data_IF_745500711691
#
_entry.id   IF_745500711691
#
_cell.length_a   1.000
_cell.length_b   1.000
_cell.length_c   1.000
_cell.angle_alpha   90.00
_cell.angle_beta   90.00
_cell.angle_gamma   90.00
#
_symmetry.space_group_name_H-M   'P 1'
#
loop_
_entity.id
_entity.type
_entity.pdbx_description
1 polymer ?
2 non-polymer ?
3 non-polymer ?
4 non-polymer ?
5 water ?
#
# COMPACT_ATOMS: atom_id res chain seq x y z
N UNK A 1 -1.76 8.90 -0.77
CA UNK A 1 -1.17 8.92 -2.14
C UNK A 1 -2.23 9.02 -3.24
N UNK A 2 -1.89 9.78 -4.28
CA UNK A 2 -2.79 9.95 -5.42
C UNK A 2 -2.89 8.66 -6.20
N UNK A 3 -1.81 7.86 -6.16
CA UNK A 3 -1.72 6.60 -6.87
C UNK A 3 -1.33 5.46 -5.95
N UNK A 4 -1.93 4.30 -6.17
CA UNK A 4 -1.64 3.12 -5.39
C UNK A 4 -1.89 1.89 -6.25
N UNK A 5 -0.99 0.91 -6.16
CA UNK A 5 -1.15 -0.32 -6.90
C UNK A 5 -0.46 -1.44 -6.13
N UNK A 6 -0.96 -2.65 -6.30
CA UNK A 6 -0.40 -3.81 -5.64
C UNK A 6 -0.79 -5.07 -6.39
N UNK A 7 0.04 -6.10 -6.31
CA UNK A 7 -0.27 -7.33 -7.00
C UNK A 7 -0.02 -8.59 -6.20
N UNK A 8 -0.99 -9.49 -6.21
CA UNK A 8 -0.89 -10.78 -5.54
C UNK A 8 -1.00 -11.87 -6.59
N UNK A 9 0.13 -12.36 -7.12
CA UNK A 9 0.05 -13.42 -8.12
C UNK A 9 -0.54 -14.68 -7.47
N UNK A 10 -0.27 -14.84 -6.19
CA UNK A 10 -0.78 -15.94 -5.37
C UNK A 10 -0.94 -15.35 -3.98
N UNK A 11 -1.41 -16.15 -3.04
CA UNK A 11 -1.58 -15.69 -1.67
C UNK A 11 -0.90 -16.62 -0.67
N UNK A 12 0.43 -16.48 -0.48
CA UNK A 12 1.16 -17.33 0.48
C UNK A 12 0.60 -17.06 1.87
N UNK A 13 0.82 -18.00 2.80
CA UNK A 13 0.31 -17.87 4.17
C UNK A 13 0.86 -16.74 5.03
N UNK A 14 2.02 -16.20 4.68
CA UNK A 14 2.55 -15.13 5.54
C UNK A 14 2.07 -13.71 5.19
N UNK A 15 0.76 -13.52 5.13
CA UNK A 15 0.19 -12.21 4.78
C UNK A 15 0.38 -11.14 5.86
N UNK A 16 0.54 -9.89 5.43
CA UNK A 16 0.74 -8.78 6.34
C UNK A 16 -0.23 -7.62 6.07
N UNK A 17 -0.62 -7.46 4.80
CA UNK A 17 -1.49 -6.36 4.40
C UNK A 17 -2.95 -6.71 4.12
N UNK A 18 -3.41 -7.84 4.64
CA UNK A 18 -4.80 -8.20 4.41
C UNK A 18 -5.59 -8.19 5.72
N UNK A 19 -6.73 -7.52 5.70
CA UNK A 19 -7.58 -7.49 6.88
C UNK A 19 -8.56 -8.65 6.68
N UNK A 20 -8.37 -9.72 7.45
CA UNK A 20 -9.22 -10.91 7.37
C UNK A 20 -10.43 -10.74 8.29
N UNK A 21 -11.62 -10.97 7.75
CA UNK A 21 -12.84 -10.85 8.53
C UNK A 21 -13.63 -12.14 8.39
N UNK A 22 -14.35 -12.53 9.44
CA UNK A 22 -15.13 -13.75 9.40
C UNK A 22 -14.26 -14.99 9.31
N UNK A 23 -14.64 -15.93 8.45
CA UNK A 23 -13.89 -17.17 8.30
C UNK A 23 -12.79 -17.16 7.26
N UNK A 24 -12.60 -16.02 6.60
CA UNK A 24 -11.57 -15.93 5.56
C UNK A 24 -10.17 -16.27 6.06
N UNK A 25 -9.47 -17.11 5.32
CA UNK A 25 -8.11 -17.50 5.68
C UNK A 25 -7.36 -18.07 4.47
N UNK A 26 -6.04 -18.08 4.57
CA UNK A 26 -5.20 -18.58 3.49
C UNK A 26 -5.02 -20.10 3.59
N UNK A 27 -5.14 -20.76 2.44
CA UNK A 27 -4.94 -22.21 2.34
C UNK A 27 -4.57 -22.50 0.89
N UNK A 28 -3.56 -23.34 0.69
CA UNK A 28 -3.09 -23.70 -0.64
C UNK A 28 -2.72 -22.47 -1.46
N UNK A 29 -2.04 -21.52 -0.82
CA UNK A 29 -1.60 -20.28 -1.45
C UNK A 29 -2.73 -19.47 -2.10
N UNK A 30 -3.93 -19.63 -1.56
CA UNK A 30 -5.09 -18.90 -2.08
C UNK A 30 -5.91 -18.45 -0.88
N UNK A 31 -6.74 -17.43 -1.09
CA UNK A 31 -7.60 -16.96 -0.01
C UNK A 31 -8.89 -17.76 -0.03
N UNK A 32 -9.18 -18.46 1.06
CA UNK A 32 -10.43 -19.21 1.16
C UNK A 32 -11.36 -18.28 1.92
N UNK A 33 -12.18 -17.54 1.20
CA UNK A 33 -13.11 -16.60 1.83
C UNK A 33 -14.09 -17.31 2.76
N UNK A 34 -14.56 -18.48 2.36
CA UNK A 34 -15.49 -19.24 3.18
C UNK A 34 -14.79 -20.46 3.78
N UNK A 35 -15.31 -20.91 4.92
CA UNK A 35 -14.74 -22.03 5.65
C UNK A 35 -14.75 -23.39 4.93
N UNK A 36 -13.69 -24.15 5.16
CA UNK A 36 -13.53 -25.49 4.60
C UNK A 36 -13.01 -26.36 5.73
N UNK A 37 -13.31 -27.66 5.68
CA UNK A 37 -12.87 -28.58 6.72
C UNK A 37 -11.43 -29.05 6.54
N UNK A 38 -11.06 -30.07 7.31
CA UNK A 38 -9.72 -30.64 7.28
C UNK A 38 -9.35 -31.27 5.95
N UNK A 39 -10.37 -31.57 5.14
CA UNK A 39 -10.12 -32.18 3.83
C UNK A 39 -10.23 -31.15 2.71
N UNK A 40 -10.50 -29.91 3.08
CA UNK A 40 -10.62 -28.86 2.09
C UNK A 40 -12.00 -28.74 1.49
N UNK A 41 -12.98 -29.43 2.09
CA UNK A 41 -14.35 -29.38 1.57
C UNK A 41 -15.10 -28.20 2.17
N UNK A 42 -15.94 -27.55 1.36
CA UNK A 42 -16.72 -26.39 1.83
C UNK A 42 -17.74 -26.82 2.89
N UNK A 43 -18.04 -25.94 3.82
CA UNK A 43 -19.00 -26.23 4.87
C UNK A 43 -20.14 -25.22 4.79
N UNK A 44 -21.27 -25.55 5.41
CA UNK A 44 -22.42 -24.66 5.39
C UNK A 44 -22.28 -23.56 6.45
N UNK A 45 -23.11 -22.53 6.31
CA UNK A 45 -23.15 -21.41 7.25
C UNK A 45 -21.79 -20.78 7.55
N UNK A 46 -21.24 -20.08 6.57
CA UNK A 46 -19.96 -19.43 6.71
C UNK A 46 -19.88 -18.13 5.90
N UNK A 47 -19.22 -17.13 6.47
CA UNK A 47 -19.04 -15.84 5.80
C UNK A 47 -17.59 -15.40 6.02
N UNK A 48 -16.99 -14.79 5.00
CA UNK A 48 -15.62 -14.35 5.12
C UNK A 48 -15.28 -13.25 4.13
N UNK A 49 -14.41 -12.33 4.52
CA UNK A 49 -14.02 -11.23 3.65
C UNK A 49 -12.57 -10.84 3.93
N UNK A 50 -11.98 -10.11 2.98
CA UNK A 50 -10.63 -9.59 3.13
C UNK A 50 -10.69 -8.19 2.56
N UNK A 51 -9.82 -7.32 3.06
CA UNK A 51 -9.70 -5.94 2.61
C UNK A 51 -8.20 -5.68 2.55
N UNK A 52 -7.74 -4.89 1.57
CA UNK A 52 -6.31 -4.57 1.53
C UNK A 52 -6.18 -3.51 2.63
N UNK A 53 -5.10 -3.57 3.40
CA UNK A 53 -4.90 -2.63 4.50
C UNK A 53 -4.78 -1.15 4.11
N UNK A 54 -4.08 -0.87 3.02
CA UNK A 54 -3.90 0.52 2.59
C UNK A 54 -5.19 1.05 1.97
N UNK A 55 -5.60 2.23 2.42
CA UNK A 55 -6.80 2.86 1.93
C UNK A 55 -6.54 3.49 0.56
N UNK A 56 -7.58 3.55 -0.26
CA UNK A 56 -7.49 4.11 -1.60
C UNK A 56 -8.19 5.45 -1.62
N UNK A 57 -7.55 6.45 -2.21
CA UNK A 57 -8.17 7.77 -2.28
C UNK A 57 -8.93 7.74 -3.61
N UNK A 58 -10.21 7.36 -3.51
CA UNK A 58 -11.11 7.22 -4.65
C UNK A 58 -11.47 8.54 -5.33
N UNK A 59 -11.68 9.59 -4.55
CA UNK A 59 -11.97 10.90 -5.11
C UNK A 59 -11.61 11.99 -4.12
N UNK A 60 -11.47 13.22 -4.61
CA UNK A 60 -11.09 14.34 -3.77
C UNK A 60 -11.89 15.58 -4.18
N UNK A 61 -12.71 16.09 -3.27
CA UNK A 61 -13.53 17.26 -3.54
C UNK A 61 -12.72 18.53 -3.78
N UNK A 62 -11.72 18.77 -2.94
CA UNK A 62 -10.90 19.98 -3.04
C UNK A 62 -10.37 20.20 -4.45
N UNK A 63 -9.88 19.14 -5.09
CA UNK A 63 -9.30 19.24 -6.43
C UNK A 63 -10.22 18.77 -7.56
N UNK A 64 -11.46 18.42 -7.23
CA UNK A 64 -12.40 17.96 -8.23
C UNK A 64 -11.83 16.79 -9.03
N UNK A 65 -11.20 15.85 -8.32
CA UNK A 65 -10.64 14.69 -9.00
C UNK A 65 -11.31 13.40 -8.56
N UNK A 66 -11.35 12.44 -9.47
CA UNK A 66 -11.93 11.13 -9.23
C UNK A 66 -10.94 10.12 -9.79
N UNK A 67 -10.71 9.04 -9.06
CA UNK A 67 -9.75 8.05 -9.51
C UNK A 67 -10.20 7.14 -10.65
N UNK A 68 -9.22 6.70 -11.42
CA UNK A 68 -9.44 5.75 -12.50
C UNK A 68 -8.84 4.51 -11.85
N UNK A 69 -9.60 3.43 -11.74
CA UNK A 69 -9.03 2.24 -11.10
C UNK A 69 -9.36 0.95 -11.82
N UNK A 70 -8.52 -0.06 -11.58
CA UNK A 70 -8.71 -1.36 -12.18
C UNK A 70 -8.45 -2.46 -11.16
N UNK A 71 -9.30 -3.47 -11.17
CA UNK A 71 -9.16 -4.60 -10.26
C UNK A 71 -9.28 -5.90 -11.05
N UNK A 72 -8.19 -6.65 -11.13
CA UNK A 72 -8.17 -7.93 -11.85
C UNK A 72 -8.00 -9.02 -10.83
N UNK A 73 -8.75 -10.09 -11.02
CA UNK A 73 -8.65 -11.19 -10.09
C UNK A 73 -9.21 -12.46 -10.69
N UNK A 74 -8.87 -13.58 -10.03
CA UNK A 74 -9.32 -14.88 -10.47
C UNK A 74 -9.81 -15.66 -9.27
N UNK A 75 -10.88 -16.41 -9.46
CA UNK A 75 -11.42 -17.23 -8.39
C UNK A 75 -12.01 -18.50 -8.96
N UNK A 76 -12.24 -19.47 -8.08
CA UNK A 76 -12.83 -20.73 -8.50
C UNK A 76 -13.79 -21.15 -7.40
N UNK A 77 -14.89 -21.79 -7.79
CA UNK A 77 -15.89 -22.27 -6.84
C UNK A 77 -16.00 -23.77 -7.01
N UNK A 78 -16.03 -24.50 -5.91
CA UNK A 78 -16.13 -25.95 -5.94
C UNK A 78 -17.09 -26.46 -4.90
N UNK A 79 -17.86 -27.47 -5.25
CA UNK A 79 -18.84 -28.02 -4.32
C UNK A 79 -19.27 -29.43 -4.69
N UNK A 80 -19.53 -30.27 -3.67
CA UNK A 80 -19.97 -31.65 -3.88
C UNK A 80 -21.44 -31.62 -4.30
N UNK A 81 -22.08 -30.47 -4.07
CA UNK A 81 -23.47 -30.26 -4.40
C UNK A 81 -23.57 -29.79 -5.85
N UNK A 82 -24.75 -29.86 -6.43
CA UNK A 82 -24.94 -29.40 -7.80
C UNK A 82 -25.53 -28.00 -7.73
N UNK A 83 -25.80 -27.56 -6.50
CA UNK A 83 -26.37 -26.24 -6.24
C UNK A 83 -25.54 -25.45 -5.23
N UNK A 84 -24.23 -25.38 -5.45
CA UNK A 84 -23.37 -24.65 -4.54
C UNK A 84 -23.82 -23.21 -4.40
N UNK A 85 -23.69 -22.65 -3.19
CA UNK A 85 -24.10 -21.29 -2.89
C UNK A 85 -23.07 -20.65 -1.95
N UNK A 86 -23.09 -19.32 -1.78
CA UNK A 86 -24.04 -18.43 -2.44
C UNK A 86 -23.38 -17.52 -3.47
N UNK A 87 -22.12 -17.19 -3.24
CA UNK A 87 -21.43 -16.32 -4.17
C UNK A 87 -20.25 -15.55 -3.60
N UNK A 88 -19.51 -14.90 -4.48
CA UNK A 88 -18.35 -14.11 -4.12
C UNK A 88 -18.51 -12.73 -4.75
N UNK A 89 -17.97 -11.70 -4.10
CA UNK A 89 -18.08 -10.35 -4.62
C UNK A 89 -16.84 -9.51 -4.37
N UNK A 90 -16.53 -8.64 -5.33
CA UNK A 90 -15.43 -7.71 -5.18
C UNK A 90 -16.20 -6.48 -4.70
N UNK A 91 -15.70 -5.78 -3.68
CA UNK A 91 -16.42 -4.61 -3.23
C UNK A 91 -15.53 -3.46 -2.79
N UNK A 92 -16.15 -2.29 -2.73
CA UNK A 92 -15.48 -1.06 -2.32
C UNK A 92 -16.37 -0.47 -1.24
N UNK A 93 -15.78 -0.12 -0.10
CA UNK A 93 -16.56 0.41 0.99
C UNK A 93 -15.77 1.30 1.93
N UNK A 94 -16.44 1.93 2.90
CA UNK A 94 -15.74 2.81 3.85
C UNK A 94 -14.66 1.98 4.52
N UNK A 95 -13.51 2.61 4.85
CA UNK A 95 -12.39 1.93 5.49
C UNK A 95 -12.67 1.06 6.72
N UNK A 96 -13.62 1.47 7.55
CA UNK A 96 -13.91 0.71 8.76
C UNK A 96 -15.00 -0.36 8.59
N UNK A 97 -15.30 -0.70 7.35
CA UNK A 97 -16.34 -1.70 7.09
C UNK A 97 -16.09 -3.04 7.76
N UNK A 98 -17.15 -3.63 8.30
CA UNK A 98 -17.07 -4.94 8.95
C UNK A 98 -18.28 -5.75 8.49
N UNK A 99 -18.24 -7.06 8.68
CA UNK A 99 -19.35 -7.92 8.28
C UNK A 99 -20.61 -7.51 9.04
N UNK A 100 -21.65 -7.10 8.31
CA UNK A 100 -22.91 -6.70 8.93
C UNK A 100 -23.58 -7.89 9.62
N UNK A 101 -24.14 -7.65 10.80
CA UNK A 101 -24.80 -8.71 11.55
C UNK A 101 -25.92 -9.33 10.70
N UNK A 102 -25.95 -10.65 10.63
CA UNK A 102 -26.96 -11.37 9.87
C UNK A 102 -26.84 -11.25 8.35
N UNK A 103 -25.63 -11.07 7.83
CA UNK A 103 -25.43 -10.91 6.39
C UNK A 103 -25.01 -12.19 5.67
N UNK A 104 -25.27 -13.34 6.27
CA UNK A 104 -24.88 -14.60 5.66
C UNK A 104 -25.70 -15.03 4.47
N UNK A 105 -25.39 -16.23 3.96
CA UNK A 105 -26.12 -16.77 2.82
C UNK A 105 -26.17 -15.83 1.64
N UNK A 106 -27.36 -15.61 1.10
CA UNK A 106 -27.52 -14.75 -0.05
C UNK A 106 -27.08 -13.30 0.10
N UNK A 107 -26.88 -12.83 1.33
CA UNK A 107 -26.45 -11.46 1.57
C UNK A 107 -24.94 -11.32 1.38
N UNK A 108 -24.30 -12.46 1.12
CA UNK A 108 -22.87 -12.55 0.83
C UNK A 108 -21.91 -11.91 1.83
N UNK A 109 -22.39 -11.55 3.01
CA UNK A 109 -21.53 -10.92 3.99
C UNK A 109 -21.32 -9.45 3.68
N UNK A 110 -22.12 -8.93 2.76
CA UNK A 110 -22.03 -7.52 2.37
C UNK A 110 -23.21 -6.66 2.82
N UNK A 111 -24.40 -7.25 2.87
CA UNK A 111 -25.58 -6.48 3.25
C UNK A 111 -26.29 -6.95 4.50
N UNK A 112 -26.78 -6.00 5.27
CA UNK A 112 -27.53 -6.29 6.49
C UNK A 112 -28.96 -6.62 6.09
N UNK A 113 -29.66 -7.44 6.88
CA UNK A 113 -31.04 -7.82 6.58
C UNK A 113 -31.95 -6.60 6.47
N UNK A 122 -26.10 2.69 3.44
CA UNK A 122 -25.03 1.72 3.26
C UNK A 122 -24.17 2.12 2.07
N UNK A 123 -22.97 2.60 2.35
CA UNK A 123 -22.05 3.01 1.30
C UNK A 123 -21.24 1.84 0.77
N UNK A 124 -21.41 1.55 -0.51
CA UNK A 124 -20.68 0.45 -1.12
C UNK A 124 -20.99 0.33 -2.61
N UNK A 125 -20.05 -0.24 -3.32
CA UNK A 125 -20.19 -0.52 -4.74
C UNK A 125 -19.59 -1.90 -4.82
N UNK A 126 -20.30 -2.84 -5.42
CA UNK A 126 -19.80 -4.19 -5.52
C UNK A 126 -20.21 -4.87 -6.80
N UNK A 127 -19.44 -5.88 -7.18
CA UNK A 127 -19.70 -6.69 -8.35
C UNK A 127 -19.78 -8.10 -7.79
N UNK A 128 -20.97 -8.67 -7.80
CA UNK A 128 -21.15 -10.01 -7.26
C UNK A 128 -21.38 -11.11 -8.28
N UNK A 129 -20.86 -12.28 -7.94
CA UNK A 129 -21.00 -13.46 -8.79
C UNK A 129 -21.83 -14.44 -7.97
N UNK A 130 -23.13 -14.42 -8.24
CA UNK A 130 -24.09 -15.25 -7.54
C UNK A 130 -24.40 -16.55 -8.25
N UNK A 131 -24.43 -17.64 -7.50
CA UNK A 131 -24.71 -18.96 -8.06
C UNK A 131 -25.97 -19.57 -7.48
N UNK A 132 -26.60 -18.87 -6.53
CA UNK A 132 -27.80 -19.38 -5.88
C UNK A 132 -29.08 -18.65 -6.28
N UNK A 133 -30.19 -19.38 -6.19
CA UNK A 133 -31.50 -18.82 -6.54
C UNK A 133 -32.49 -19.01 -5.40
N UNK A 138 -36.20 -8.95 -8.17
CA UNK A 138 -35.41 -9.58 -9.22
C UNK A 138 -35.15 -8.68 -10.42
N UNK A 139 -33.89 -8.65 -10.80
CA UNK A 139 -33.41 -7.91 -11.97
C UNK A 139 -32.62 -8.97 -12.75
N UNK A 140 -32.98 -10.24 -12.51
CA UNK A 140 -32.31 -11.35 -13.18
C UNK A 140 -33.15 -12.64 -13.19
N UNK A 141 -32.81 -13.53 -14.10
CA UNK A 141 -33.49 -14.82 -14.23
C UNK A 141 -33.00 -15.74 -13.12
N UNK A 142 -33.82 -15.94 -12.07
CA UNK A 142 -33.49 -16.79 -10.94
C UNK A 142 -33.19 -18.23 -11.33
N UNK A 143 -33.47 -18.57 -12.58
CA UNK A 143 -33.24 -19.91 -13.08
C UNK A 143 -31.75 -20.22 -13.23
N UNK A 144 -30.94 -19.17 -13.32
CA UNK A 144 -29.50 -19.35 -13.47
C UNK A 144 -28.71 -18.29 -12.72
N UNK A 145 -27.44 -18.59 -12.36
CA UNK A 145 -26.59 -17.65 -11.64
C UNK A 145 -26.43 -16.35 -12.42
N UNK A 146 -25.92 -15.31 -11.76
CA UNK A 146 -25.75 -14.03 -12.43
C UNK A 146 -24.68 -13.17 -11.80
N UNK A 147 -24.17 -12.23 -12.58
CA UNK A 147 -23.18 -11.27 -12.13
C UNK A 147 -24.00 -10.00 -11.97
N UNK A 148 -23.89 -9.36 -10.81
CA UNK A 148 -24.65 -8.15 -10.60
C UNK A 148 -23.81 -7.02 -10.04
N UNK A 149 -24.19 -5.80 -10.39
CA UNK A 149 -23.50 -4.63 -9.87
C UNK A 149 -24.40 -4.05 -8.80
N UNK A 150 -23.82 -3.77 -7.64
CA UNK A 150 -24.54 -3.22 -6.51
C UNK A 150 -24.06 -1.80 -6.26
N UNK A 151 -25.01 -0.90 -6.04
CA UNK A 151 -24.70 0.47 -5.75
C UNK A 151 -25.45 0.84 -4.48
N UNK A 152 -24.70 1.30 -3.48
CA UNK A 152 -25.31 1.70 -2.22
C UNK A 152 -26.19 0.57 -1.71
N UNK A 153 -27.46 0.87 -1.41
CA UNK A 153 -28.36 -0.16 -0.89
C UNK A 153 -29.14 -0.87 -2.01
N UNK A 154 -28.80 -0.58 -3.25
CA UNK A 154 -29.51 -1.19 -4.37
C UNK A 154 -28.70 -2.34 -4.97
N UNK A 155 -29.11 -3.58 -4.68
CA UNK A 155 -28.42 -4.74 -5.22
C UNK A 155 -28.86 -5.03 -6.65
N UNK A 156 -27.89 -5.41 -7.48
CA UNK A 156 -28.18 -5.72 -8.87
C UNK A 156 -28.86 -4.60 -9.62
N UNK A 157 -28.28 -3.39 -9.58
CA UNK A 157 -28.85 -2.27 -10.31
C UNK A 157 -28.80 -2.67 -11.78
N UNK A 158 -27.98 -3.67 -12.07
CA UNK A 158 -27.83 -4.21 -13.42
C UNK A 158 -27.14 -5.56 -13.32
N UNK A 159 -27.52 -6.49 -14.19
CA UNK A 159 -26.91 -7.82 -14.14
C UNK A 159 -26.77 -8.42 -15.54
N UNK A 160 -26.20 -9.61 -15.59
CA UNK A 160 -26.04 -10.33 -16.85
C UNK A 160 -25.96 -11.80 -16.46
N UNK A 161 -26.55 -12.65 -17.29
CA UNK A 161 -26.56 -14.08 -17.01
C UNK A 161 -25.12 -14.58 -16.95
N UNK A 162 -24.88 -15.54 -16.08
CA UNK A 162 -23.55 -16.10 -15.90
C UNK A 162 -23.63 -17.61 -15.70
N UNK A 163 -22.56 -18.32 -16.05
CA UNK A 163 -22.51 -19.77 -15.91
C UNK A 163 -21.49 -20.18 -14.86
N UNK A 164 -21.92 -20.97 -13.89
CA UNK A 164 -21.01 -21.46 -12.87
C UNK A 164 -20.35 -22.72 -13.44
N UNK A 165 -19.05 -22.88 -13.20
CA UNK A 165 -18.34 -24.06 -13.67
C UNK A 165 -17.47 -24.55 -12.52
N UNK A 166 -17.93 -25.61 -11.86
CA UNK A 166 -17.24 -26.19 -10.71
C UNK A 166 -15.74 -26.38 -10.92
N UNK A 167 -14.94 -25.83 -9.99
CA UNK A 167 -13.51 -25.97 -10.06
C UNK A 167 -12.76 -25.20 -11.14
N UNK A 168 -13.46 -24.47 -11.99
CA UNK A 168 -12.80 -23.71 -13.04
C UNK A 168 -12.61 -22.24 -12.68
N UNK A 169 -11.39 -21.74 -12.92
CA UNK A 169 -11.03 -20.36 -12.62
C UNK A 169 -11.67 -19.34 -13.56
N UNK A 170 -12.27 -18.30 -12.98
CA UNK A 170 -12.88 -17.23 -13.76
C UNK A 170 -12.02 -15.98 -13.60
N UNK A 171 -11.41 -15.52 -14.70
CA UNK A 171 -10.60 -14.32 -14.66
C UNK A 171 -11.51 -13.12 -14.85
N UNK A 172 -11.36 -12.14 -13.97
CA UNK A 172 -12.20 -10.95 -13.99
C UNK A 172 -11.43 -9.63 -14.02
N UNK A 173 -11.95 -8.67 -14.78
CA UNK A 173 -11.37 -7.35 -14.85
C UNK A 173 -12.46 -6.32 -14.62
N UNK A 174 -12.34 -5.56 -13.53
CA UNK A 174 -13.29 -4.51 -13.19
C UNK A 174 -12.55 -3.19 -13.35
N UNK A 175 -13.08 -2.29 -14.17
CA UNK A 175 -12.43 -1.00 -14.38
C UNK A 175 -13.42 0.14 -14.19
N UNK A 176 -12.89 1.30 -13.80
CA UNK A 176 -13.70 2.47 -13.62
C UNK A 176 -13.01 3.65 -14.29
N UNK A 177 -13.75 4.34 -15.14
CA UNK A 177 -13.23 5.50 -15.87
C UNK A 177 -14.00 6.72 -15.35
N UNK A 178 -13.28 7.67 -14.71
CA UNK A 178 -13.89 8.88 -14.16
C UNK A 178 -14.53 9.81 -15.20
N UNK A 179 -13.99 9.80 -16.42
CA UNK A 179 -14.50 10.65 -17.48
C UNK A 179 -15.90 10.22 -17.96
N UNK A 180 -16.11 8.92 -18.06
CA UNK A 180 -17.39 8.41 -18.51
C UNK A 180 -18.23 7.89 -17.34
N UNK A 181 -17.57 7.70 -16.20
CA UNK A 181 -18.21 7.17 -14.99
C UNK A 181 -18.71 5.75 -15.22
N UNK A 182 -18.14 5.09 -16.23
CA UNK A 182 -18.50 3.72 -16.54
C UNK A 182 -17.75 2.71 -15.68
N UNK A 183 -18.49 1.83 -15.02
CA UNK A 183 -17.90 0.78 -14.22
C UNK A 183 -18.04 -0.45 -15.12
N UNK A 184 -16.93 -0.95 -15.65
CA UNK A 184 -16.98 -2.09 -16.56
C UNK A 184 -16.50 -3.40 -15.95
N UNK A 185 -17.19 -4.47 -16.29
CA UNK A 185 -16.86 -5.79 -15.81
C UNK A 185 -16.76 -6.78 -16.97
N UNK A 186 -15.60 -7.43 -17.07
CA UNK A 186 -15.39 -8.44 -18.09
C UNK A 186 -14.86 -9.68 -17.40
N UNK A 187 -15.53 -10.81 -17.60
CA UNK A 187 -15.13 -12.07 -17.00
C UNK A 187 -15.04 -13.16 -18.05
N UNK A 188 -14.02 -14.00 -17.96
CA UNK A 188 -13.86 -15.07 -18.93
C UNK A 188 -13.32 -16.34 -18.30
N UNK A 189 -13.65 -17.47 -18.90
CA UNK A 189 -13.13 -18.75 -18.46
C UNK A 189 -12.00 -19.04 -19.45
N UNK A 190 -11.16 -20.01 -19.14
CA UNK A 190 -10.03 -20.36 -19.99
C UNK A 190 -10.36 -20.78 -21.42
N UNK A 191 -11.62 -21.13 -21.69
CA UNK A 191 -11.99 -21.55 -23.03
C UNK A 191 -12.39 -20.35 -23.89
N UNK A 192 -12.42 -19.17 -23.27
CA UNK A 192 -12.78 -17.97 -24.00
C UNK A 192 -14.19 -17.46 -23.74
N UNK A 193 -15.02 -18.27 -23.08
CA UNK A 193 -16.38 -17.85 -22.78
C UNK A 193 -16.26 -16.53 -22.03
N UNK A 194 -17.02 -15.53 -22.46
CA UNK A 194 -16.94 -14.21 -21.88
C UNK A 194 -18.28 -13.64 -21.40
N UNK A 195 -18.24 -12.92 -20.27
CA UNK A 195 -19.43 -12.29 -19.72
C UNK A 195 -19.06 -10.84 -19.46
N UNK A 196 -19.96 -9.93 -19.78
CA UNK A 196 -19.67 -8.52 -19.56
C UNK A 196 -20.91 -7.73 -19.14
N UNK A 197 -20.68 -6.72 -18.32
CA UNK A 197 -21.74 -5.86 -17.84
C UNK A 197 -21.11 -4.56 -17.38
N UNK A 198 -21.76 -3.44 -17.69
CA UNK A 198 -21.24 -2.14 -17.31
C UNK A 198 -22.39 -1.23 -16.89
N UNK A 199 -22.11 -0.30 -15.99
CA UNK A 199 -23.13 0.61 -15.50
C UNK A 199 -22.51 1.95 -15.15
N UNK A 200 -23.22 3.03 -15.43
CA UNK A 200 -22.72 4.36 -15.13
C UNK A 200 -22.92 4.61 -13.66
N UNK A 201 -21.86 5.04 -12.98
CA UNK A 201 -21.96 5.32 -11.55
C UNK A 201 -20.98 6.40 -11.10
N UNK A 202 -21.53 7.47 -10.54
CA UNK A 202 -20.72 8.56 -10.03
C UNK A 202 -20.32 8.12 -8.62
N UNK A 203 -19.10 7.64 -8.47
CA UNK A 203 -18.64 7.15 -7.17
C UNK A 203 -18.82 8.15 -6.03
N UNK A 204 -18.77 9.45 -6.37
CA UNK A 204 -18.91 10.49 -5.35
C UNK A 204 -20.29 10.49 -4.69
N UNK A 205 -21.27 9.94 -5.38
CA UNK A 205 -22.63 9.92 -4.86
C UNK A 205 -22.92 8.80 -3.89
N UNK A 206 -22.00 7.84 -3.76
CA UNK A 206 -22.24 6.71 -2.86
C UNK A 206 -21.10 6.30 -1.95
N UNK A 207 -19.89 6.78 -2.23
CA UNK A 207 -18.72 6.43 -1.41
C UNK A 207 -17.94 7.64 -0.92
N UNK A 208 -17.30 7.52 0.25
CA UNK A 208 -16.51 8.63 0.80
C UNK A 208 -15.21 8.76 -0.01
N UNK A 209 -14.43 9.81 0.27
CA UNK A 209 -13.18 10.04 -0.45
C UNK A 209 -12.17 8.90 -0.34
N UNK A 210 -12.05 8.33 0.86
CA UNK A 210 -11.13 7.23 1.06
C UNK A 210 -11.92 5.96 1.33
N UNK A 211 -11.52 4.88 0.68
CA UNK A 211 -12.20 3.60 0.83
C UNK A 211 -11.20 2.46 0.91
N UNK A 212 -11.71 1.26 1.18
CA UNK A 212 -10.88 0.06 1.18
C UNK A 212 -11.53 -0.84 0.14
N UNK A 213 -10.72 -1.70 -0.47
CA UNK A 213 -11.21 -2.61 -1.50
C UNK A 213 -10.93 -4.04 -1.08
N UNK A 214 -11.80 -4.96 -1.46
CA UNK A 214 -11.59 -6.35 -1.09
C UNK A 214 -12.64 -7.28 -1.66
N UNK A 215 -12.78 -8.45 -1.05
CA UNK A 215 -13.75 -9.43 -1.50
C UNK A 215 -14.54 -9.97 -0.32
N UNK A 216 -15.73 -10.47 -0.62
CA UNK A 216 -16.61 -11.04 0.41
C UNK A 216 -17.30 -12.25 -0.21
N UNK A 217 -17.65 -13.22 0.63
CA UNK A 217 -18.31 -14.43 0.15
C UNK A 217 -19.06 -15.06 1.32
N UNK A 218 -20.03 -15.92 1.01
CA UNK A 218 -20.80 -16.58 2.04
C UNK A 218 -21.58 -17.78 1.48
N UNK A 219 -21.88 -18.73 2.37
CA UNK A 219 -22.65 -19.93 2.04
C UNK A 219 -23.63 -20.14 3.19
N UNK A 220 -24.89 -20.35 2.87
CA UNK A 220 -25.88 -20.59 3.91
C UNK A 220 -26.01 -22.10 4.05
N UNK A 221 -27.21 -22.63 3.81
CA UNK A 221 -27.42 -24.07 3.90
C UNK A 221 -26.79 -24.78 2.72
N UNK A 222 -26.67 -24.08 1.58
CA UNK A 222 -26.01 -24.64 0.40
C UNK A 222 -24.60 -24.05 0.45
N UNK A 223 -23.60 -24.82 0.06
CA UNK A 223 -22.23 -24.37 0.15
C UNK A 223 -21.30 -24.66 -1.01
N UNK A 224 -20.18 -23.97 -1.00
CA UNK A 224 -19.15 -24.12 -2.02
C UNK A 224 -17.97 -23.30 -1.55
N UNK A 225 -16.79 -23.62 -2.08
CA UNK A 225 -15.61 -22.87 -1.73
C UNK A 225 -15.64 -21.61 -2.55
N UNK A 226 -15.06 -20.54 -2.03
CA UNK A 226 -14.96 -19.27 -2.75
C UNK A 226 -13.48 -18.97 -2.62
N UNK A 227 -12.73 -19.51 -3.58
CA UNK A 227 -11.28 -19.40 -3.58
C UNK A 227 -10.71 -18.28 -4.45
N UNK A 228 -10.21 -17.24 -3.80
CA UNK A 228 -9.60 -16.12 -4.51
C UNK A 228 -8.15 -16.54 -4.78
N UNK A 229 -7.82 -16.75 -6.06
CA UNK A 229 -6.51 -17.21 -6.47
C UNK A 229 -5.44 -16.13 -6.68
N UNK A 230 -5.86 -14.99 -7.22
CA UNK A 230 -4.93 -13.90 -7.47
C UNK A 230 -5.69 -12.59 -7.52
N UNK A 231 -4.96 -11.49 -7.37
CA UNK A 231 -5.56 -10.17 -7.38
C UNK A 231 -4.53 -9.06 -7.57
N UNK A 232 -4.81 -8.17 -8.52
CA UNK A 232 -3.96 -7.02 -8.78
C UNK A 232 -4.89 -5.82 -8.80
N UNK A 233 -4.38 -4.66 -8.41
CA UNK A 233 -5.22 -3.47 -8.36
C UNK A 233 -4.38 -2.20 -8.56
N UNK A 234 -4.99 -1.20 -9.18
CA UNK A 234 -4.32 0.08 -9.39
C UNK A 234 -5.34 1.19 -9.42
N UNK A 235 -4.94 2.33 -8.83
CA UNK A 235 -5.80 3.49 -8.78
C UNK A 235 -4.98 4.76 -8.89
N UNK A 236 -5.48 5.76 -9.58
CA UNK A 236 -4.80 7.02 -9.76
C UNK A 236 -5.83 8.12 -9.89
N UNK A 237 -5.72 9.16 -9.06
CA UNK A 237 -6.66 10.28 -9.14
C UNK A 237 -6.38 11.10 -10.39
N UNK A 238 -7.43 11.44 -11.13
CA UNK A 238 -7.28 12.22 -12.36
C UNK A 238 -8.18 13.46 -12.42
N UNK A 239 -7.69 14.49 -13.10
CA UNK A 239 -8.43 15.73 -13.28
C UNK A 239 -9.48 15.55 -14.38
N UNK B 1 1.49 -8.92 -0.99
CA UNK B 1 1.67 -8.68 -2.46
C UNK B 1 3.12 -8.74 -2.88
N UNK B 2 3.38 -9.32 -4.04
CA UNK B 2 4.74 -9.38 -4.54
C UNK B 2 5.16 -7.99 -5.02
N UNK B 3 4.16 -7.20 -5.41
CA UNK B 3 4.41 -5.84 -5.91
C UNK B 3 3.57 -4.78 -5.19
N UNK B 4 4.18 -3.62 -4.95
CA UNK B 4 3.51 -2.51 -4.28
C UNK B 4 4.09 -1.19 -4.76
N UNK B 5 3.21 -0.25 -5.11
CA UNK B 5 3.63 1.07 -5.57
C UNK B 5 2.67 2.12 -5.05
N UNK B 6 3.18 3.33 -4.84
CA UNK B 6 2.37 4.45 -4.38
C UNK B 6 3.09 5.76 -4.65
N UNK B 7 2.32 6.81 -4.83
CA UNK B 7 2.93 8.10 -5.11
C UNK B 7 2.21 9.26 -4.46
N UNK B 8 2.98 10.11 -3.78
CA UNK B 8 2.45 11.29 -3.14
C UNK B 8 3.07 12.52 -3.83
N UNK B 9 2.37 13.12 -4.81
CA UNK B 9 2.95 14.30 -5.46
C UNK B 9 3.11 15.40 -4.41
N UNK B 10 2.19 15.41 -3.44
CA UNK B 10 2.21 16.36 -2.33
C UNK B 10 1.59 15.62 -1.13
N UNK B 11 1.51 16.31 0.00
CA UNK B 11 0.95 15.69 1.21
C UNK B 11 -0.18 16.51 1.84
N UNK B 12 -1.40 16.42 1.30
CA UNK B 12 -2.53 17.18 1.87
C UNK B 12 -2.77 16.70 3.30
N UNK B 13 -3.41 17.53 4.12
CA UNK B 13 -3.67 17.20 5.51
C UNK B 13 -4.50 15.95 5.81
N UNK B 14 -5.26 15.47 4.84
CA UNK B 14 -6.10 14.29 5.08
C UNK B 14 -5.43 12.98 4.70
N UNK B 15 -4.38 12.60 5.44
CA UNK B 15 -3.64 11.37 5.14
C UNK B 15 -4.22 10.15 5.85
N UNK B 16 -4.15 8.99 5.19
CA UNK B 16 -4.65 7.74 5.74
C UNK B 16 -3.61 6.64 5.83
N UNK B 17 -2.69 6.61 4.86
CA UNK B 17 -1.70 5.54 4.84
C UNK B 17 -0.32 5.84 5.41
N UNK B 18 -0.19 6.92 6.16
CA UNK B 18 1.08 7.26 6.78
C UNK B 18 0.99 7.04 8.29
N UNK B 19 2.07 6.51 8.85
CA UNK B 19 2.15 6.29 10.28
C UNK B 19 3.09 7.38 10.78
N UNK B 20 2.54 8.32 11.54
CA UNK B 20 3.30 9.44 12.09
C UNK B 20 3.87 9.06 13.46
N UNK B 21 5.16 9.30 13.66
CA UNK B 21 5.82 8.99 14.92
C UNK B 21 6.52 10.26 15.41
N UNK B 22 6.57 10.47 16.72
CA UNK B 22 7.22 11.66 17.25
C UNK B 22 6.46 12.92 16.89
N UNK B 23 7.18 13.96 16.49
CA UNK B 23 6.56 15.24 16.16
C UNK B 23 6.07 15.38 14.72
N UNK B 24 6.28 14.35 13.91
CA UNK B 24 5.87 14.38 12.50
C UNK B 24 4.39 14.70 12.30
N UNK B 25 4.11 15.64 11.39
CA UNK B 25 2.74 16.00 11.09
C UNK B 25 2.69 16.76 9.77
N UNK B 26 1.49 16.85 9.19
CA UNK B 26 1.35 17.55 7.92
C UNK B 26 1.03 19.04 8.06
N UNK B 27 1.80 19.87 7.37
CA UNK B 27 1.60 21.32 7.39
C UNK B 27 1.95 21.85 6.01
N UNK B 28 1.04 22.64 5.45
CA UNK B 28 1.23 23.24 4.13
C UNK B 28 1.51 22.23 3.02
N UNK B 29 0.68 21.20 2.96
CA UNK B 29 0.80 20.17 1.94
C UNK B 29 2.15 19.46 1.91
N UNK B 30 2.81 19.40 3.06
CA UNK B 30 4.09 18.74 3.15
C UNK B 30 4.18 18.06 4.51
N UNK B 31 5.08 17.10 4.64
CA UNK B 31 5.24 16.44 5.93
C UNK B 31 6.36 17.13 6.67
N UNK B 32 6.04 17.73 7.82
CA UNK B 32 7.07 18.36 8.63
C UNK B 32 7.51 17.27 9.61
N UNK B 33 8.64 16.63 9.32
CA UNK B 33 9.15 15.57 10.18
C UNK B 33 9.51 16.11 11.57
N UNK B 34 10.11 17.29 11.61
CA UNK B 34 10.48 17.90 12.87
C UNK B 34 9.54 19.06 13.18
N UNK B 35 9.28 19.27 14.46
CA UNK B 35 8.36 20.30 14.93
C UNK B 35 8.69 21.71 14.43
N UNK B 36 7.63 22.48 14.14
CA UNK B 36 7.75 23.87 13.70
C UNK B 36 6.71 24.68 14.46
N UNK B 37 7.00 25.96 14.73
CA UNK B 37 6.06 26.79 15.46
C UNK B 37 4.95 27.39 14.59
N UNK B 38 4.17 28.28 15.18
CA UNK B 38 3.05 28.93 14.52
C UNK B 38 3.43 29.64 13.22
N UNK B 39 4.69 30.04 13.11
CA UNK B 39 5.15 30.77 11.94
C UNK B 39 5.85 29.92 10.89
N UNK B 40 5.96 28.62 11.15
CA UNK B 40 6.61 27.73 10.19
C UNK B 40 8.10 27.61 10.45
N UNK B 41 8.56 28.19 11.55
CA UNK B 41 9.98 28.14 11.92
C UNK B 41 10.29 26.89 12.74
N UNK B 42 11.48 26.30 12.53
CA UNK B 42 11.92 25.11 13.24
C UNK B 42 12.26 25.41 14.70
N UNK B 43 12.16 24.38 15.55
CA UNK B 43 12.51 24.54 16.96
C UNK B 43 13.46 23.41 17.35
N UNK B 44 14.19 23.60 18.44
CA UNK B 44 15.14 22.61 18.90
C UNK B 44 14.49 21.44 19.62
N UNK B 45 15.28 20.40 19.87
CA UNK B 45 14.85 19.20 20.58
C UNK B 45 13.59 18.57 20.01
N UNK B 46 13.66 18.14 18.76
CA UNK B 46 12.51 17.51 18.10
C UNK B 46 12.93 16.35 17.22
N UNK B 47 12.09 15.32 17.19
CA UNK B 47 12.33 14.13 16.37
C UNK B 47 10.97 13.67 15.84
N UNK B 48 10.93 13.23 14.59
CA UNK B 48 9.69 12.77 14.01
C UNK B 48 9.97 11.84 12.85
N UNK B 49 9.04 10.93 12.58
CA UNK B 49 9.22 9.99 11.48
C UNK B 49 7.87 9.62 10.88
N UNK B 50 7.91 9.02 9.71
CA UNK B 50 6.70 8.53 9.05
C UNK B 50 7.07 7.20 8.40
N UNK B 51 6.09 6.32 8.29
CA UNK B 51 6.25 5.02 7.67
C UNK B 51 5.00 4.84 6.83
N UNK B 52 5.14 4.20 5.68
CA UNK B 52 3.96 3.96 4.87
C UNK B 52 3.30 2.80 5.63
N UNK B 53 1.97 2.78 5.68
CA UNK B 53 1.25 1.74 6.42
C UNK B 53 1.40 0.31 5.89
N UNK B 54 1.31 0.13 4.58
CA UNK B 54 1.43 -1.21 4.00
C UNK B 54 2.87 -1.71 4.11
N UNK B 55 3.03 -2.94 4.55
CA UNK B 55 4.36 -3.54 4.67
C UNK B 55 4.86 -3.96 3.29
N UNK B 56 6.17 -3.88 3.08
CA UNK B 56 6.78 -4.25 1.81
C UNK B 56 7.47 -5.60 1.89
N UNK B 57 7.16 -6.50 0.97
CA UNK B 57 7.81 -7.82 0.99
C UNK B 57 9.14 -7.62 0.25
N UNK B 58 10.19 -7.42 1.03
CA UNK B 58 11.54 -7.16 0.51
C UNK B 58 12.22 -8.37 -0.13
N UNK B 59 12.10 -9.54 0.51
CA UNK B 59 12.66 -10.77 -0.04
C UNK B 59 11.90 -11.96 0.47
N UNK B 60 12.02 -13.08 -0.23
CA UNK B 60 11.32 -14.30 0.14
C UNK B 60 12.26 -15.49 0.02
N UNK B 61 12.61 -16.09 1.15
CA UNK B 61 13.54 -17.21 1.14
C UNK B 61 13.01 -18.43 0.40
N UNK B 62 11.72 -18.72 0.58
CA UNK B 62 11.10 -19.88 -0.07
C UNK B 62 11.19 -19.88 -1.59
N UNK B 63 11.19 -18.70 -2.21
CA UNK B 63 11.27 -18.63 -3.66
C UNK B 63 12.60 -18.06 -4.14
N UNK B 64 13.52 -17.85 -3.20
CA UNK B 64 14.82 -17.30 -3.55
C UNK B 64 14.68 -16.01 -4.35
N UNK B 65 13.73 -15.16 -3.94
CA UNK B 65 13.50 -13.89 -4.61
C UNK B 65 13.86 -12.70 -3.73
N UNK B 66 14.27 -11.62 -4.37
CA UNK B 66 14.63 -10.39 -3.69
C UNK B 66 13.99 -9.29 -4.51
N UNK B 67 13.44 -8.28 -3.83
CA UNK B 67 12.76 -7.21 -4.53
C UNK B 67 13.65 -6.16 -5.17
N UNK B 68 13.20 -5.67 -6.32
CA UNK B 68 13.86 -4.60 -7.02
C UNK B 68 12.98 -3.43 -6.60
N UNK B 69 13.55 -2.40 -5.97
CA UNK B 69 12.73 -1.28 -5.55
C UNK B 69 13.34 0.07 -5.79
N UNK B 70 12.50 1.09 -5.83
CA UNK B 70 12.95 2.45 -6.05
C UNK B 70 12.14 3.41 -5.18
N UNK B 71 12.82 4.42 -4.65
CA UNK B 71 12.18 5.41 -3.82
C UNK B 71 12.64 6.78 -4.30
N UNK B 72 11.69 7.59 -4.74
CA UNK B 72 11.98 8.93 -5.23
C UNK B 72 11.31 9.92 -4.29
N UNK B 73 12.03 10.94 -3.88
CA UNK B 73 11.47 11.92 -2.97
C UNK B 73 12.19 13.25 -3.02
N UNK B 74 11.57 14.26 -2.44
CA UNK B 74 12.20 15.57 -2.40
C UNK B 74 11.92 16.20 -1.06
N UNK B 75 12.91 16.93 -0.55
CA UNK B 75 12.76 17.61 0.72
C UNK B 75 13.52 18.92 0.68
N UNK B 76 13.31 19.75 1.69
CA UNK B 76 14.01 21.01 1.80
C UNK B 76 14.24 21.25 3.27
N UNK B 77 15.35 21.91 3.59
CA UNK B 77 15.72 22.21 4.97
C UNK B 77 15.83 23.73 5.05
N UNK B 78 15.23 24.31 6.09
CA UNK B 78 15.27 25.76 6.27
C UNK B 78 15.56 26.08 7.73
N UNK B 79 16.43 27.06 7.96
CA UNK B 79 16.78 27.44 9.32
C UNK B 79 17.19 28.89 9.42
N UNK B 80 16.73 29.58 10.47
CA UNK B 80 17.08 30.99 10.67
C UNK B 80 18.56 31.06 11.06
N UNK B 81 19.04 29.98 11.67
CA UNK B 81 20.43 29.90 12.12
C UNK B 81 21.38 29.64 10.96
N UNK B 82 22.67 29.76 11.21
CA UNK B 82 23.69 29.55 10.18
C UNK B 82 24.09 28.09 10.04
N UNK B 83 23.84 27.30 11.08
CA UNK B 83 24.20 25.88 11.04
C UNK B 83 23.04 24.97 11.40
N UNK B 84 22.08 24.86 10.49
CA UNK B 84 20.93 24.00 10.74
C UNK B 84 21.35 22.56 10.97
N UNK B 85 20.57 21.83 11.77
CA UNK B 85 20.85 20.44 12.09
C UNK B 85 19.54 19.73 12.41
N UNK B 86 19.52 18.40 12.45
CA UNK B 86 20.70 17.56 12.22
C UNK B 86 20.68 16.82 10.89
N UNK B 87 19.48 16.47 10.41
CA UNK B 87 19.39 15.77 9.15
C UNK B 87 18.13 14.96 8.97
N UNK B 88 17.94 14.51 7.73
CA UNK B 88 16.78 13.71 7.37
C UNK B 88 17.28 12.45 6.71
N UNK B 89 16.53 11.35 6.87
CA UNK B 89 16.95 10.10 6.25
C UNK B 89 15.79 9.24 5.78
N UNK B 90 16.03 8.55 4.67
CA UNK B 90 15.07 7.60 4.13
C UNK B 90 15.54 6.30 4.77
N UNK B 91 14.64 5.49 5.29
CA UNK B 91 15.09 4.23 5.87
C UNK B 91 14.15 3.06 5.65
N UNK B 92 14.68 1.86 5.88
CA UNK B 92 13.94 0.63 5.72
C UNK B 92 14.21 -0.16 6.99
N UNK B 93 13.15 -0.58 7.67
CA UNK B 93 13.31 -1.28 8.94
C UNK B 93 12.21 -2.29 9.20
N UNK B 94 12.35 -3.09 10.28
CA UNK B 94 11.30 -4.06 10.57
C UNK B 94 9.98 -3.30 10.71
N UNK B 95 8.85 -3.97 10.46
CA UNK B 95 7.51 -3.38 10.54
C UNK B 95 7.16 -2.64 11.84
N UNK B 96 7.52 -3.20 12.97
CA UNK B 96 7.20 -2.59 14.27
C UNK B 96 8.20 -1.54 14.73
N UNK B 97 9.03 -1.02 13.84
CA UNK B 97 10.02 -0.03 14.23
C UNK B 97 9.42 1.23 14.88
N UNK B 98 10.05 1.68 15.95
CA UNK B 98 9.61 2.89 16.63
C UNK B 98 10.84 3.72 16.97
N UNK B 99 10.62 4.98 17.30
CA UNK B 99 11.72 5.88 17.64
C UNK B 99 12.44 5.38 18.89
N UNK B 100 13.74 5.07 18.77
CA UNK B 100 14.54 4.59 19.89
C UNK B 100 14.64 5.66 20.97
N UNK B 101 14.51 5.27 22.23
CA UNK B 101 14.62 6.25 23.30
C UNK B 101 16.02 6.87 23.23
N UNK B 102 16.07 8.20 23.27
CA UNK B 102 17.35 8.91 23.22
C UNK B 102 18.00 9.03 21.84
N UNK B 103 17.22 8.86 20.78
CA UNK B 103 17.77 8.94 19.43
C UNK B 103 17.72 10.35 18.83
N UNK B 104 17.63 11.37 19.68
CA UNK B 104 17.55 12.73 19.18
C UNK B 104 18.85 13.24 18.57
N UNK B 105 18.81 14.49 18.11
CA UNK B 105 19.99 15.10 17.53
C UNK B 105 20.65 14.35 16.38
N UNK B 106 21.96 14.19 16.49
CA UNK B 106 22.72 13.50 15.47
C UNK B 106 22.36 12.05 15.23
N UNK B 107 21.55 11.47 16.11
CA UNK B 107 21.14 10.07 15.94
C UNK B 107 19.92 9.99 15.01
N UNK B 108 19.45 11.16 14.57
CA UNK B 108 18.35 11.28 13.61
C UNK B 108 17.02 10.59 13.90
N UNK B 109 16.84 10.09 15.12
CA UNK B 109 15.61 9.39 15.44
C UNK B 109 15.64 7.96 14.94
N UNK B 110 16.81 7.54 14.46
CA UNK B 110 16.99 6.19 13.93
C UNK B 110 17.83 5.27 14.81
N UNK B 111 18.82 5.83 15.49
CA UNK B 111 19.68 5.02 16.33
C UNK B 111 19.64 5.36 17.81
N UNK B 112 19.73 4.33 18.64
CA UNK B 112 19.73 4.50 20.09
C UNK B 112 21.15 4.89 20.50
N UNK B 113 21.29 5.56 21.65
CA UNK B 113 22.62 5.96 22.12
C UNK B 113 23.54 4.76 22.30
N UNK B 122 21.30 -2.55 14.73
CA UNK B 122 19.96 -3.13 14.62
C UNK B 122 19.71 -3.48 13.15
N UNK B 123 18.46 -3.73 12.80
CA UNK B 123 18.12 -4.06 11.43
C UNK B 123 17.62 -2.83 10.71
N UNK B 124 18.44 -2.29 9.83
CA UNK B 124 18.05 -1.09 9.10
C UNK B 124 18.97 -0.79 7.93
N UNK B 125 18.40 -0.17 6.92
CA UNK B 125 19.16 0.30 5.78
C UNK B 125 18.64 1.71 5.64
N UNK B 126 19.56 2.67 5.62
CA UNK B 126 19.14 4.05 5.51
C UNK B 126 20.09 4.89 4.69
N UNK B 127 19.58 5.99 4.19
CA UNK B 127 20.37 6.94 3.43
C UNK B 127 20.12 8.26 4.12
N UNK B 128 21.12 8.74 4.85
CA UNK B 128 20.98 9.98 5.57
C UNK B 128 21.63 11.19 4.91
N UNK B 129 20.96 12.33 5.07
CA UNK B 129 21.42 13.60 4.54
C UNK B 129 21.66 14.44 5.77
N UNK B 130 22.91 14.48 6.20
CA UNK B 130 23.30 15.20 7.41
C UNK B 130 23.90 16.57 7.16
N UNK B 131 23.63 17.47 8.11
CA UNK B 131 24.14 18.83 8.03
C UNK B 131 24.83 19.17 9.35
N UNK B 132 24.82 18.23 10.28
CA UNK B 132 25.43 18.44 11.60
C UNK B 132 26.92 18.09 11.66
N UNK B 133 27.61 18.74 12.59
CA UNK B 133 29.04 18.53 12.77
C UNK B 133 29.30 17.36 13.72
N UNK B 134 30.17 16.45 13.31
CA UNK B 134 30.51 15.29 14.11
C UNK B 134 31.98 15.31 14.54
N UNK B 135 32.21 15.00 15.82
CA UNK B 135 33.57 14.98 16.37
C UNK B 135 34.44 13.96 15.64
N UNK B 136 34.11 12.69 15.81
CA UNK B 136 34.87 11.62 15.18
C UNK B 136 34.79 11.68 13.66
N UNK B 137 33.66 11.23 13.10
CA UNK B 137 33.47 11.23 11.67
C UNK B 137 34.65 10.55 11.00
N UNK B 138 34.61 9.22 10.95
CA UNK B 138 35.69 8.45 10.34
C UNK B 138 35.39 8.08 8.90
N UNK B 139 34.25 8.53 8.38
CA UNK B 139 33.85 8.22 7.01
C UNK B 139 33.60 9.43 6.12
N UNK B 140 33.69 10.62 6.69
CA UNK B 140 33.43 11.84 5.93
C UNK B 140 34.11 13.04 6.58
N UNK B 141 34.13 14.16 5.86
CA UNK B 141 34.73 15.39 6.37
C UNK B 141 33.73 16.07 7.30
N UNK B 142 33.99 16.03 8.62
CA UNK B 142 33.10 16.65 9.62
C UNK B 142 32.88 18.14 9.37
N UNK B 143 33.78 18.76 8.62
CA UNK B 143 33.69 20.18 8.32
C UNK B 143 32.59 20.52 7.33
N UNK B 144 32.01 19.50 6.71
CA UNK B 144 30.97 19.72 5.73
C UNK B 144 29.88 18.65 5.80
N UNK B 145 28.64 18.99 5.42
CA UNK B 145 27.55 18.02 5.47
C UNK B 145 27.85 16.86 4.53
N UNK B 146 27.16 15.74 4.72
CA UNK B 146 27.38 14.59 3.86
C UNK B 146 26.15 13.72 3.71
N UNK B 147 26.16 12.90 2.67
CA UNK B 147 25.10 11.94 2.43
C UNK B 147 25.77 10.63 2.81
N UNK B 148 25.08 9.80 3.57
CA UNK B 148 25.69 8.54 3.98
C UNK B 148 24.74 7.38 3.89
N UNK B 149 25.29 6.22 3.54
CA UNK B 149 24.50 5.00 3.45
C UNK B 149 24.77 4.25 4.75
N UNK B 150 23.68 3.79 5.37
CA UNK B 150 23.74 3.05 6.63
C UNK B 150 23.30 1.60 6.42
N UNK B 151 24.06 0.67 6.96
CA UNK B 151 23.72 -0.75 6.88
C UNK B 151 23.81 -1.31 8.28
N UNK B 152 22.68 -1.72 8.83
CA UNK B 152 22.65 -2.27 10.19
C UNK B 152 23.23 -1.25 11.19
N UNK B 153 24.18 -1.70 12.00
CA UNK B 153 24.79 -0.84 13.00
C UNK B 153 25.96 -0.03 12.45
N UNK B 154 26.22 -0.15 11.15
CA UNK B 154 27.31 0.60 10.56
C UNK B 154 26.78 1.83 9.85
N UNK B 155 26.89 2.98 10.50
CA UNK B 155 26.41 4.21 9.87
C UNK B 155 27.48 4.71 8.92
N UNK B 156 27.04 5.27 7.80
CA UNK B 156 27.94 5.81 6.80
C UNK B 156 29.02 4.84 6.34
N UNK B 157 28.61 3.65 5.90
CA UNK B 157 29.55 2.66 5.39
C UNK B 157 30.21 3.29 4.18
N UNK B 158 29.48 4.22 3.57
CA UNK B 158 29.98 4.95 2.40
C UNK B 158 29.30 6.31 2.40
N UNK B 159 30.03 7.34 2.00
CA UNK B 159 29.49 8.69 1.99
C UNK B 159 29.96 9.49 0.78
N UNK B 160 29.42 10.69 0.66
CA UNK B 160 29.79 11.61 -0.40
C UNK B 160 29.54 13.02 0.15
N UNK B 161 30.45 13.92 -0.16
CA UNK B 161 30.31 15.30 0.31
C UNK B 161 29.05 15.86 -0.30
N UNK B 162 28.38 16.73 0.44
CA UNK B 162 27.14 17.32 -0.02
C UNK B 162 27.06 18.78 0.44
N UNK B 163 26.21 19.57 -0.20
CA UNK B 163 26.07 20.98 0.17
C UNK B 163 24.66 21.29 0.65
N UNK B 164 24.58 21.99 1.78
CA UNK B 164 23.29 22.38 2.34
C UNK B 164 22.87 23.72 1.73
N UNK B 165 21.64 23.77 1.21
CA UNK B 165 21.13 25.00 0.62
C UNK B 165 19.80 25.33 1.28
N UNK B 166 19.81 26.36 2.12
CA UNK B 166 18.61 26.74 2.84
C UNK B 166 17.42 27.00 1.92
N UNK B 167 16.32 26.31 2.18
CA UNK B 167 15.11 26.50 1.38
C UNK B 167 15.03 25.82 0.03
N UNK B 168 16.12 25.21 -0.44
CA UNK B 168 16.13 24.52 -1.74
C UNK B 168 15.74 23.06 -1.65
N UNK B 169 14.86 22.63 -2.54
CA UNK B 169 14.43 21.24 -2.56
C UNK B 169 15.50 20.36 -3.21
N UNK B 170 15.75 19.21 -2.61
CA UNK B 170 16.71 18.25 -3.14
C UNK B 170 15.90 17.07 -3.67
N UNK B 171 16.06 16.72 -4.94
CA UNK B 171 15.34 15.60 -5.55
C UNK B 171 16.23 14.39 -5.37
N UNK B 172 15.70 13.32 -4.78
CA UNK B 172 16.51 12.12 -4.57
C UNK B 172 15.85 10.88 -5.15
N UNK B 173 16.68 10.00 -5.68
CA UNK B 173 16.22 8.74 -6.22
C UNK B 173 17.10 7.64 -5.63
N UNK B 174 16.51 6.73 -4.88
CA UNK B 174 17.24 5.63 -4.27
C UNK B 174 16.75 4.37 -4.98
N UNK B 175 17.67 3.61 -5.57
CA UNK B 175 17.29 2.40 -6.29
C UNK B 175 18.09 1.19 -5.83
N UNK B 176 17.43 0.03 -5.82
CA UNK B 176 18.08 -1.20 -5.42
C UNK B 176 17.81 -2.27 -6.47
N UNK B 177 18.89 -2.85 -6.99
CA UNK B 177 18.81 -3.90 -7.98
C UNK B 177 19.31 -5.17 -7.30
N UNK B 178 18.42 -6.14 -7.06
CA UNK B 178 18.82 -7.40 -6.41
C UNK B 178 19.80 -8.22 -7.23
N UNK B 179 19.85 -7.96 -8.54
CA UNK B 179 20.76 -8.70 -9.43
C UNK B 179 22.22 -8.33 -9.18
N UNK B 180 22.47 -7.07 -8.93
CA UNK B 180 23.83 -6.61 -8.68
C UNK B 180 24.00 -6.27 -7.21
N UNK B 181 22.86 -6.17 -6.51
CA UNK B 181 22.83 -5.81 -5.09
C UNK B 181 23.30 -4.37 -4.88
N UNK B 182 23.30 -3.58 -5.95
CA UNK B 182 23.71 -2.20 -5.82
C UNK B 182 22.61 -1.28 -5.30
N UNK B 183 22.92 -0.55 -4.24
CA UNK B 183 21.99 0.43 -3.68
C UNK B 183 22.56 1.74 -4.22
N UNK B 184 21.82 2.35 -5.13
CA UNK B 184 22.25 3.59 -5.76
C UNK B 184 21.47 4.79 -5.27
N UNK B 185 22.17 5.89 -5.00
CA UNK B 185 21.55 7.11 -4.55
C UNK B 185 22.01 8.25 -5.45
N UNK B 186 21.04 8.99 -5.98
CA UNK B 186 21.33 10.14 -6.85
C UNK B 186 20.46 11.29 -6.36
N UNK B 187 21.09 12.41 -6.03
CA UNK B 187 20.37 13.57 -5.54
C UNK B 187 20.75 14.80 -6.36
N UNK B 188 19.77 15.66 -6.62
CA UNK B 188 20.05 16.87 -7.39
C UNK B 188 19.20 18.04 -6.95
N UNK B 189 19.80 19.23 -7.02
CA UNK B 189 19.08 20.45 -6.72
C UNK B 189 18.46 20.88 -8.04
N UNK B 190 17.61 21.90 -8.00
CA UNK B 190 16.91 22.36 -9.20
C UNK B 190 17.82 22.93 -10.29
N UNK B 191 19.07 23.24 -9.95
CA UNK B 191 19.99 23.78 -10.95
C UNK B 191 20.78 22.66 -11.59
N UNK B 192 20.55 21.44 -11.16
CA UNK B 192 21.27 20.32 -11.75
C UNK B 192 22.45 19.81 -10.94
N UNK B 193 22.82 20.54 -9.89
CA UNK B 193 23.94 20.11 -9.06
C UNK B 193 23.57 18.69 -8.60
N UNK B 194 24.50 17.76 -8.83
CA UNK B 194 24.26 16.35 -8.56
C UNK B 194 25.23 15.69 -7.57
N UNK B 195 24.70 14.78 -6.75
CA UNK B 195 25.50 14.05 -5.79
C UNK B 195 25.16 12.58 -5.97
N UNK B 196 26.18 11.72 -6.00
CA UNK B 196 25.97 10.29 -6.20
C UNK B 196 26.76 9.45 -5.21
N UNK B 197 26.16 8.37 -4.75
CA UNK B 197 26.81 7.45 -3.84
C UNK B 197 26.12 6.11 -3.96
N UNK B 198 26.89 5.03 -4.05
CA UNK B 198 26.31 3.72 -4.16
C UNK B 198 27.13 2.70 -3.37
N UNK B 199 26.48 1.62 -2.96
CA UNK B 199 27.17 0.60 -2.19
C UNK B 199 26.49 -0.75 -2.38
N UNK B 200 27.28 -1.80 -2.42
CA UNK B 200 26.75 -3.15 -2.60
C UNK B 200 26.20 -3.64 -1.28
N UNK B 201 24.99 -4.17 -1.28
CA UNK B 201 24.40 -4.67 -0.06
C UNK B 201 23.37 -5.75 -0.31
N UNK B 202 23.58 -6.91 0.32
CA UNK B 202 22.65 -8.02 0.21
C UNK B 202 21.64 -7.68 1.30
N UNK B 203 20.46 -7.20 0.91
CA UNK B 203 19.47 -6.84 1.92
C UNK B 203 19.07 -8.01 2.80
N UNK B 204 19.22 -9.23 2.30
CA UNK B 204 18.88 -10.43 3.07
C UNK B 204 19.73 -10.61 4.33
N UNK B 205 20.91 -10.01 4.36
CA UNK B 205 21.78 -10.16 5.52
C UNK B 205 21.52 -9.16 6.64
N UNK B 206 20.66 -8.17 6.38
CA UNK B 206 20.41 -7.17 7.42
C UNK B 206 18.95 -6.92 7.74
N UNK B 207 18.05 -7.25 6.82
CA UNK B 207 16.64 -7.01 7.03
C UNK B 207 15.76 -8.24 6.93
N UNK B 208 14.63 -8.26 7.66
CA UNK B 208 13.70 -9.37 7.63
C UNK B 208 12.96 -9.37 6.29
N UNK B 209 12.24 -10.44 5.98
CA UNK B 209 11.51 -10.55 4.72
C UNK B 209 10.50 -9.42 4.47
N UNK B 210 9.77 -9.03 5.52
CA UNK B 210 8.81 -7.94 5.38
C UNK B 210 9.30 -6.75 6.20
N UNK B 211 9.17 -5.57 5.62
CA UNK B 211 9.63 -4.33 6.25
C UNK B 211 8.67 -3.17 5.99
N UNK B 212 9.00 -2.03 6.55
CA UNK B 212 8.25 -0.81 6.31
C UNK B 212 9.27 0.22 5.88
N UNK B 213 8.84 1.15 5.04
CA UNK B 213 9.71 2.18 4.53
C UNK B 213 9.19 3.55 4.95
N UNK B 214 10.11 4.50 5.10
CA UNK B 214 9.71 5.83 5.51
C UNK B 214 10.87 6.79 5.67
N UNK B 215 10.67 7.82 6.48
CA UNK B 215 11.68 8.83 6.72
C UNK B 215 11.79 9.20 8.18
N UNK B 216 12.96 9.70 8.57
CA UNK B 216 13.21 10.10 9.95
C UNK B 216 14.05 11.37 9.96
N UNK B 217 13.88 12.19 11.00
CA UNK B 217 14.65 13.42 11.10
C UNK B 217 14.66 13.90 12.55
N UNK B 218 15.64 14.72 12.89
CA UNK B 218 15.74 15.25 14.24
C UNK B 218 16.61 16.50 14.29
N UNK B 219 16.42 17.27 15.35
CA UNK B 219 17.19 18.49 15.60
C UNK B 219 17.49 18.49 17.09
N UNK B 220 18.77 18.64 17.43
CA UNK B 220 19.16 18.69 18.83
C UNK B 220 19.20 20.14 19.28
N UNK B 221 20.34 20.61 19.78
CA UNK B 221 20.44 22.00 20.20
C UNK B 221 20.38 22.93 19.00
N UNK B 222 20.87 22.44 17.87
CA UNK B 222 20.83 23.20 16.62
C UNK B 222 19.65 22.63 15.84
N UNK B 223 18.98 23.46 15.05
CA UNK B 223 17.79 23.02 14.35
C UNK B 223 17.54 23.54 12.94
N UNK B 224 16.55 22.93 12.28
CA UNK B 224 16.14 23.27 10.93
C UNK B 224 14.92 22.41 10.62
N UNK B 225 14.10 22.86 9.68
CA UNK B 225 12.93 22.10 9.30
C UNK B 225 13.44 20.94 8.44
N UNK B 226 12.66 19.88 8.37
CA UNK B 226 12.98 18.71 7.55
C UNK B 226 11.66 18.43 6.87
N UNK B 227 11.44 19.18 5.79
CA UNK B 227 10.19 19.12 5.05
C UNK B 227 10.19 18.13 3.89
N UNK B 228 9.45 17.04 4.05
CA UNK B 228 9.32 16.05 2.98
C UNK B 228 8.19 16.58 2.09
N UNK B 229 8.53 16.92 0.85
CA UNK B 229 7.58 17.52 -0.08
C UNK B 229 6.86 16.55 -1.02
N UNK B 230 7.50 15.43 -1.34
CA UNK B 230 6.88 14.46 -2.23
C UNK B 230 7.58 13.12 -2.07
N UNK B 231 6.90 12.05 -2.45
CA UNK B 231 7.48 10.72 -2.34
C UNK B 231 6.70 9.69 -3.12
N UNK B 232 7.43 8.93 -3.94
CA UNK B 232 6.85 7.85 -4.72
C UNK B 232 7.70 6.61 -4.44
N UNK B 233 7.09 5.44 -4.53
CA UNK B 233 7.84 4.21 -4.25
C UNK B 233 7.26 3.03 -5.01
N UNK B 234 8.12 2.08 -5.34
CA UNK B 234 7.72 0.88 -6.05
C UNK B 234 8.65 -0.27 -5.66
N UNK B 235 8.09 -1.46 -5.54
CA UNK B 235 8.87 -2.64 -5.18
C UNK B 235 8.24 -3.84 -5.88
N UNK B 236 9.09 -4.72 -6.39
CA UNK B 236 8.63 -5.93 -7.09
C UNK B 236 9.58 -7.09 -6.81
N UNK B 237 9.06 -8.20 -6.33
CA UNK B 237 9.89 -9.37 -6.06
C UNK B 237 10.33 -10.02 -7.38
N UNK B 238 11.64 -10.30 -7.49
CA UNK B 238 12.20 -10.93 -8.69
C UNK B 238 13.14 -12.07 -8.31
N UNK B 239 13.12 -13.14 -9.10
CA UNK B 239 13.98 -14.30 -8.82
C UNK B 239 15.45 -14.00 -9.09
N UNK B 240 16.31 -14.39 -8.16
CA UNK B 240 17.75 -14.16 -8.31
X LIG C 1 -30.32 -20.32 3.50
X LIG C 1 -30.02 -18.82 3.65
X LIG C 1 -30.10 -18.14 2.29
X LIG C 1 -29.16 -18.83 1.29
X LIG C 1 -29.50 -20.33 1.23
X LIG C 1 -28.54 -21.10 0.36
X LIG C 1 -28.73 -18.65 4.20
X LIG C 1 -29.73 -16.77 2.42
X LIG C 1 -29.31 -18.25 0.00
X LIG C 1 -29.43 -20.90 2.56
X LIG C 1 -27.22 -21.07 0.89
X LIG D 1 -3.79 -4.09 -13.35
X LIG D 1 -3.58 -5.55 -13.39
X LIG D 1 -4.27 -3.76 -11.97
X LIG D 1 -4.85 -3.71 -14.31
X LIG D 1 -2.53 -3.37 -13.67
X LIG E 1 23.02 18.51 20.62
X LIG E 1 22.77 17.01 20.42
X LIG E 1 23.57 16.50 19.22
X LIG E 1 23.28 17.35 17.97
X LIG E 1 23.49 18.83 18.28
X LIG E 1 23.10 19.73 17.11
X LIG E 1 24.71 20.09 21.23
X LIG E 1 24.35 18.74 20.91
X LIG E 1 21.39 16.78 20.20
X LIG E 1 23.24 15.14 18.96
X LIG E 1 24.13 16.95 16.92
X LIG E 1 22.68 19.23 19.41
X LIG E 1 21.69 19.69 16.88
X LIG F 1 9.72 5.91 -9.00
X LIG F 1 11.08 5.67 -9.53
X LIG F 1 9.69 5.60 -7.56
X LIG F 1 8.76 5.05 -9.71
X LIG F 1 9.37 7.33 -9.21
#
# INVERSE_FOLDING_TARGET
QDSLSFGFPTFPSDQKNLIFQGDAQIKNNAVQLTKTDSNGNPVASTVGRILFSAQVHLWEKSSSRVANFQSQFSFSLKSPLSNGADGIAFFIAPPDTTIPSGSGGGLLGLFAPGTAQNTSANQVIAVEFDTFYAQDSNTWDPNYPHIGIDVNSIRSVKTVKWDRRDGQSLNVLVTFNPSTRNLDVVATYSDGTRYEVSYEVDVRSVLPEWVRVGFSAASGEQYQTHTLESWSFTSTLLYTAQKKGENLALEM
QDSLSFGFPTFPSDQKNLIFQGDAQIKNNAVQLTKTDSNGNPVASTVGRILFSAQVHLWEKSSSRVANFQSQFSFSLKSPLSNGADGIAFFIAPPDTTIPSGSGGGLLGLFAPGTAQNTSANQVIAVEFDTFYAQDSNTWDPNYPHIGIDVNSIRSVKTVKWDRRDGQSLNVLVTFNPSTRNLDVVATYSDGTRYEVSYEVDVRSVLPEWVRVGFSAASGEQYQTHTLESWSFTSTLLYTAQKKGENLALEM
MAN C1 C2 C3 C4 C5 C6 O2 O3 O4 O5 O6
SO4 S O1 O2 O3 O4
MMA C1 C2 C3 C4 C5 C6 C7 O1 O2 O3 O4 O5 O6
SO4 S O1 O2 O3 O4
#
